data_IF_849650010434
#
_entry.id   IF_849650010434
#
_cell.length_a   1.000
_cell.length_b   1.000
_cell.length_c   1.000
_cell.angle_alpha   90.00
_cell.angle_beta   90.00
_cell.angle_gamma   90.00
#
_symmetry.space_group_name_H-M   'P 1'
#
loop_
_entity.id
_entity.type
_entity.pdbx_description
1 polymer ?
#
# COMPACT_ATOMS: atom_id res chain seq x y z
N UNK A 1 2.89 -3.47 0.47
CA UNK A 1 4.57 -3.41 1.10
C UNK A 1 4.08 -4.13 2.95
N UNK A 2 4.25 -5.67 2.41
CA UNK A 2 4.30 -6.27 3.74
C UNK A 2 4.62 -6.16 5.08
N UNK A 3 3.58 -5.86 6.08
CA UNK A 3 4.37 -5.52 7.44
C UNK A 3 5.33 -6.31 7.46
N UNK A 4 6.70 -5.09 8.00
CA UNK A 4 7.81 -6.06 8.60
C UNK A 4 7.58 -7.10 9.36
N UNK A 5 8.77 -7.91 9.80
CA UNK A 5 8.75 -8.65 10.52
C UNK A 5 9.01 -8.21 11.84
N UNK A 6 9.45 -7.54 11.46
CA UNK A 6 9.86 -6.34 13.02
C UNK A 6 8.66 -5.91 13.59
N UNK A 7 7.70 -5.65 12.97
CA UNK A 7 6.37 -5.07 13.51
C UNK A 7 5.44 -6.28 14.67
N UNK A 8 5.51 -6.85 13.61
CA UNK A 8 4.41 -8.46 13.95
C UNK A 8 5.64 -9.11 15.34
N UNK A 9 7.25 -8.85 15.48
CA UNK A 9 7.92 -9.61 16.63
C UNK A 9 7.38 -7.93 17.60
N UNK A 10 7.22 -6.80 17.27
CA UNK A 10 7.46 -6.18 18.45
C UNK A 10 5.52 -6.65 18.93
N UNK A 11 4.90 -5.96 18.33
CA UNK A 11 3.10 -6.47 18.64
C UNK A 11 3.06 -7.73 19.75
N UNK A 12 3.65 -9.30 18.64
CA UNK A 12 3.39 -10.07 19.92
C UNK A 12 4.32 -10.16 20.85
N UNK A 13 5.62 -9.28 21.06
CA UNK A 13 6.64 -8.66 22.32
C UNK A 13 5.55 -8.05 22.99
N UNK A 14 5.06 -7.12 22.57
CA UNK A 14 4.10 -5.79 23.61
C UNK A 14 3.02 -7.16 24.15
N UNK A 15 2.35 -7.60 23.69
CA UNK A 15 1.14 -8.31 24.32
C UNK A 15 1.87 -9.80 25.40
N UNK A 16 2.62 -9.98 24.82
CA UNK A 16 3.38 -11.66 25.37
C UNK A 16 3.61 -10.77 26.49
N UNK A 17 4.83 -9.71 26.77
CA UNK A 17 4.91 -8.95 27.89
C UNK A 17 4.24 -9.00 28.87
N UNK A 18 3.31 -8.01 28.34
CA UNK A 18 2.22 -7.25 28.91
C UNK A 18 1.31 -9.00 30.07
N UNK A 19 0.89 -9.71 29.63
CA UNK A 19 0.46 -10.65 30.16
C UNK A 19 1.40 -11.24 30.98
N UNK A 20 2.63 -11.62 30.58
CA UNK A 20 3.74 -12.36 31.22
C UNK A 20 4.11 -11.39 32.89
N UNK A 21 3.41 -9.97 32.46
CA UNK A 21 3.82 -9.19 34.04
C UNK A 21 2.83 -9.39 34.47
N UNK A 22 1.01 -9.16 34.27
CA UNK A 22 0.27 -9.14 35.08
C UNK A 22 0.21 -11.06 35.74
N UNK A 23 0.36 -11.58 35.13
CA UNK A 23 0.46 -12.82 36.03
C UNK A 23 1.70 -13.34 37.04
N UNK A 24 2.49 -12.50 36.91
CA UNK A 24 3.48 -12.54 37.71
C UNK A 24 2.94 -11.97 39.20
N UNK A 25 3.21 -12.69 40.40
CA UNK A 25 2.94 -11.98 41.69
C UNK A 25 3.53 -11.30 42.21
N UNK A 26 3.21 -10.22 42.21
CA UNK A 26 3.66 -8.73 42.70
C UNK A 26 2.84 -8.22 44.23
N UNK A 27 4.05 -8.10 45.49
CA UNK A 27 2.99 -7.84 46.91
C UNK A 27 3.46 -6.58 47.35
N UNK A 28 2.66 -5.84 48.04
CA UNK A 28 2.95 -4.55 48.45
C UNK A 28 3.46 -3.01 47.37
N UNK A 29 4.20 -2.47 47.68
CA UNK A 29 4.90 -1.22 46.81
C UNK A 29 5.09 -1.32 45.42
N UNK A 30 5.91 -2.98 45.40
CA UNK A 30 6.42 -3.23 43.82
C UNK A 30 5.22 -3.16 42.76
N UNK A 31 3.75 -3.89 43.40
CA UNK A 31 2.71 -4.09 42.46
C UNK A 31 2.51 -2.69 41.74
N UNK A 32 2.58 -1.33 42.23
CA UNK A 32 2.53 -0.23 41.74
C UNK A 32 2.84 -0.01 40.73
N UNK A 33 4.48 -0.22 40.72
CA UNK A 33 4.84 -0.25 39.27
C UNK A 33 4.87 -1.14 38.46
N UNK A 34 4.83 -2.60 38.34
CA UNK A 34 4.21 -3.84 37.92
C UNK A 34 3.13 -2.91 36.74
N UNK A 35 2.02 -2.99 37.45
CA UNK A 35 0.87 -2.14 37.18
C UNK A 35 0.64 -1.27 36.01
N UNK A 36 1.22 -0.54 36.00
CA UNK A 36 1.64 0.53 35.96
C UNK A 36 2.77 -0.02 34.78
N UNK A 37 3.51 -0.68 34.68
CA UNK A 37 4.23 -1.16 33.17
C UNK A 37 3.19 -1.49 32.08
N UNK A 38 2.81 -2.78 32.95
CA UNK A 38 0.98 -3.42 32.12
C UNK A 38 0.28 -2.22 31.66
N UNK A 39 -0.02 -1.34 32.51
CA UNK A 39 -0.84 -0.28 31.52
C UNK A 39 -0.34 0.45 30.31
N UNK A 40 1.24 0.83 30.90
CA UNK A 40 1.87 1.52 29.30
C UNK A 40 1.70 0.63 27.92
N UNK A 41 2.35 -0.90 28.66
CA UNK A 41 2.37 -1.69 27.60
C UNK A 41 1.25 -2.42 26.73
N UNK A 42 0.19 -2.07 27.45
CA UNK A 42 -1.27 -2.20 27.07
C UNK A 42 -1.50 -0.77 26.03
N UNK A 43 -1.59 0.23 26.36
CA UNK A 43 -1.47 1.55 25.54
C UNK A 43 -0.84 1.28 24.52
N UNK A 44 0.53 1.39 24.43
CA UNK A 44 1.02 0.88 23.37
C UNK A 44 0.74 0.05 22.51
N UNK A 45 0.20 -1.40 22.65
CA UNK A 45 0.18 -2.07 22.23
C UNK A 45 -0.91 -1.37 21.14
N UNK A 46 -2.04 -1.63 21.87
CA UNK A 46 -3.73 -0.77 21.16
C UNK A 46 -3.29 -0.01 20.12
N UNK A 47 -2.35 1.21 20.67
CA UNK A 47 -2.17 2.11 19.61
C UNK A 47 -1.68 1.74 17.99
N UNK A 48 -0.47 0.52 18.67
CA UNK A 48 0.57 0.31 17.38
C UNK A 48 -0.42 -1.03 16.37
N UNK A 49 -0.99 -1.57 17.50
CA UNK A 49 -1.81 -2.79 16.25
C UNK A 49 -3.16 -2.13 15.48
N UNK A 50 -3.38 -0.45 16.16
CA UNK A 50 -4.28 0.37 15.61
C UNK A 50 -3.55 0.76 14.44
N UNK A 51 -2.58 1.21 13.90
CA UNK A 51 -1.49 1.55 13.16
C UNK A 51 -1.51 0.78 12.30
N UNK A 52 -0.71 -0.37 12.35
CA UNK A 52 -0.60 -1.17 11.49
C UNK A 52 -1.89 -2.04 10.62
N UNK A 53 -3.00 -2.45 11.60
CA UNK A 53 -3.86 -2.25 10.80
C UNK A 53 -4.79 -1.30 9.92
N UNK A 54 -4.64 -0.28 10.13
CA UNK A 54 -4.50 1.02 9.02
C UNK A 54 -3.75 0.96 7.78
N UNK A 55 -2.68 1.01 8.13
CA UNK A 55 -1.84 0.55 6.79
C UNK A 55 -1.99 0.20 6.28
N UNK A 56 -2.37 -1.84 6.68
CA UNK A 56 -2.34 -2.54 6.05
C UNK A 56 -3.54 -2.18 5.07
N UNK A 57 -4.74 -1.78 5.61
CA UNK A 57 -5.86 -1.35 4.82
C UNK A 57 -6.22 -0.52 3.49
N UNK A 58 -5.08 0.72 4.33
CA UNK A 58 -4.93 1.22 2.97
C UNK A 58 -3.35 0.72 2.14
N UNK A 59 -2.92 -0.04 2.06
CA UNK A 59 -2.39 -0.65 0.76
C UNK A 59 -3.14 -1.29 0.34
N UNK A 60 -4.49 -1.88 0.67
CA UNK A 60 -5.50 -2.61 -0.42
C UNK A 60 -5.82 -1.89 -1.23
N UNK A 61 -6.43 -0.80 -0.25
CA UNK A 61 -6.83 0.28 -0.94
C UNK A 61 -6.32 1.26 -1.84
N UNK A 62 -4.96 1.28 -1.94
CA UNK A 62 -4.50 2.04 -2.98
C UNK A 62 -3.91 0.79 -3.87
N UNK A 63 -3.55 -0.47 -3.62
CA UNK A 63 -3.56 -1.37 -4.47
C UNK A 63 -4.83 -1.50 -5.92
N UNK A 64 -5.80 -1.63 -5.05
CA UNK A 64 -7.43 -1.44 -5.85
C UNK A 64 -7.61 -0.24 -6.41
N UNK A 65 -7.52 0.89 -6.22
CA UNK A 65 -7.26 2.01 -6.88
C UNK A 65 -6.34 2.37 -8.02
N UNK A 66 -4.88 1.69 -7.57
CA UNK A 66 -4.33 1.65 -9.08
C UNK A 66 -4.71 0.85 -10.25
N UNK A 67 -5.43 -0.54 -9.35
CA UNK A 67 -5.92 -1.28 -10.65
C UNK A 67 -6.81 -1.14 -11.75
N UNK A 68 -7.92 0.11 -10.43
CA UNK A 68 -9.03 1.48 -11.29
C UNK A 68 -8.23 2.24 -12.69
N UNK A 69 -7.21 2.58 -11.90
CA UNK A 69 -6.79 3.81 -12.81
C UNK A 69 -5.93 2.62 -14.18
N UNK A 70 -5.46 1.84 -14.10
CA UNK A 70 -5.14 1.01 -15.28
C UNK A 70 -6.08 0.40 -16.49
N UNK A 71 -6.96 -0.29 -15.25
CA UNK A 71 -8.63 -0.26 -16.21
C UNK A 71 -8.83 0.79 -17.22
N UNK A 72 -8.98 2.19 -16.49
CA UNK A 72 -10.01 3.26 -17.21
C UNK A 72 -8.85 3.73 -18.17
N UNK A 73 -7.49 3.55 -17.77
CA UNK A 73 -6.57 3.71 -18.97
C UNK A 73 -6.55 3.01 -20.34
N UNK A 74 -6.77 1.72 -20.53
CA UNK A 74 -7.15 0.71 -20.95
C UNK A 74 -8.30 1.04 -21.96
N UNK A 75 -9.44 1.62 -21.26
CA UNK A 75 -10.49 2.29 -21.78
C UNK A 75 -10.72 3.07 -22.45
N UNK A 76 -9.50 4.06 -21.82
CA UNK A 76 -9.06 5.37 -23.06
C UNK A 76 -8.38 5.29 -24.03
N UNK A 77 -7.60 4.15 -23.93
CA UNK A 77 -7.01 3.99 -24.86
C UNK A 77 -7.53 3.08 -26.90
N UNK A 78 -8.48 2.26 -25.47
CA UNK A 78 -9.91 1.59 -26.47
C UNK A 78 -10.62 2.28 -27.38
N UNK A 79 -11.25 3.58 -26.73
CA UNK A 79 -11.98 4.71 -26.82
C UNK A 79 -11.53 5.28 -28.03
N UNK A 80 -10.03 5.85 -27.39
CA UNK A 80 -9.19 6.74 -28.58
C UNK A 80 -8.68 6.01 -29.66
N UNK A 81 -8.46 4.83 -29.77
CA UNK A 81 -8.63 3.44 -31.10
C UNK A 81 -9.85 3.85 -31.67
N UNK A 82 -10.75 3.38 -31.48
CA UNK A 82 -12.24 3.60 -32.17
C UNK A 82 -12.67 4.60 -32.95
N UNK A 83 -12.24 6.23 -32.21
CA UNK A 83 -12.07 7.98 -32.56
C UNK A 83 -10.93 7.76 -33.54
N UNK A 84 -10.13 7.14 -33.41
CA UNK A 84 -9.11 7.49 -34.72
C UNK A 84 -9.25 6.46 -36.15
N UNK A 85 -9.76 5.36 -35.99
CA UNK A 85 -10.25 4.40 -37.21
C UNK A 85 -11.39 5.51 -37.58
N UNK A 86 -12.50 5.83 -37.41
CA UNK A 86 -13.04 6.69 -37.45
C UNK A 86 -12.57 7.75 -38.35
N UNK A 87 -11.94 8.14 -37.86
CA UNK A 87 -11.15 9.27 -38.90
C UNK A 87 -10.12 9.35 -39.50
N UNK A 88 -9.39 7.83 -39.44
CA UNK A 88 -8.96 7.37 -41.15
C UNK A 88 -9.73 7.25 -42.19
N UNK A 89 -10.89 6.60 -41.80
CA UNK A 89 -11.91 6.58 -42.49
C UNK A 89 -12.13 7.58 -43.14
N UNK A 90 -12.60 8.55 -42.71
CA UNK A 90 -13.26 10.26 -42.78
C UNK A 90 -11.78 10.95 -44.19
N UNK A 91 -10.97 10.90 -43.31
CA UNK A 91 -9.77 11.61 -44.19
C UNK A 91 -9.26 10.73 -45.97
N UNK A 92 -9.74 8.98 -45.37
CA UNK A 92 -9.50 8.74 -46.85
C UNK A 92 -10.60 8.71 -48.06
N UNK A 93 -11.90 9.04 -47.60
CA UNK A 93 -12.68 9.48 -48.10
C UNK A 93 -12.70 11.10 -48.65
N UNK A 94 -11.92 11.79 -47.84
CA UNK A 94 -12.23 13.72 -48.09
C UNK A 94 -11.22 13.52 -49.58
N UNK A 95 -9.86 12.26 -49.36
CA UNK A 95 -8.80 12.14 -50.33
C UNK A 95 -9.53 11.94 -51.56
N UNK A 96 -9.89 10.82 -51.46
CA UNK A 96 -10.81 10.03 -52.85
C UNK A 96 -11.57 11.37 -53.28
N UNK A 97 -12.31 12.41 -52.63
CA UNK A 97 -13.39 13.08 -53.31
C UNK A 97 -12.67 14.58 -53.16
N UNK A 98 -11.70 14.54 -53.06
CA UNK A 98 -10.23 15.92 -53.54
C UNK A 98 -11.26 16.88 -52.38
N UNK A 99 -12.12 16.89 -51.72
CA UNK A 99 -12.76 17.57 -50.23
C UNK A 99 -11.64 17.88 -49.35
N UNK A 100 -10.14 18.23 -49.35
CA UNK A 100 -9.44 17.73 -48.76
C UNK A 100 -9.00 19.34 -48.23
N UNK A 101 -9.62 19.74 -46.96
CA UNK A 101 -9.07 20.86 -46.58
C UNK A 101 -8.60 20.94 -45.26
N UNK A 102 -8.03 22.26 -45.09
CA UNK A 102 -6.97 23.03 -43.31
C UNK A 102 -7.04 22.14 -42.22
N UNK A 103 -8.69 21.72 -42.48
CA UNK A 103 -9.18 21.12 -40.63
C UNK A 103 -8.48 19.62 -41.06
N UNK A 104 -8.89 19.19 -42.07
CA UNK A 104 -8.69 17.64 -42.48
C UNK A 104 -6.71 17.61 -42.27
N UNK A 105 -5.95 18.56 -42.85
CA UNK A 105 -4.66 18.61 -42.80
C UNK A 105 -4.08 18.28 -41.43
N UNK A 106 -4.75 19.06 -40.59
CA UNK A 106 -4.27 19.36 -38.98
C UNK A 106 -4.48 18.14 -38.02
N UNK A 107 -5.78 17.22 -38.91
CA UNK A 107 -6.37 15.88 -38.46
C UNK A 107 -5.22 14.91 -38.73
N UNK A 108 -4.94 14.93 -40.11
CA UNK A 108 -4.24 13.95 -40.61
C UNK A 108 -2.54 14.07 -39.52
N UNK A 109 -1.86 15.76 -39.68
CA UNK A 109 -0.83 15.87 -39.12
C UNK A 109 -0.87 15.17 -37.33
N UNK A 110 -2.05 15.63 -36.66
CA UNK A 110 -2.38 14.99 -35.41
C UNK A 110 -2.62 13.67 -35.08
N UNK A 111 -3.09 12.69 -36.30
CA UNK A 111 -2.95 11.22 -36.33
C UNK A 111 -1.66 10.45 -36.29
N UNK A 112 -0.96 11.16 -37.22
CA UNK A 112 0.52 11.03 -37.83
C UNK A 112 1.40 10.85 -36.85
N UNK A 113 1.17 12.21 -35.80
CA UNK A 113 2.50 12.14 -34.54
C UNK A 113 1.54 11.71 -33.38
N UNK A 114 0.33 11.24 -33.38
CA UNK A 114 -0.12 10.76 -32.09
C UNK A 114 -1.12 8.92 -32.78
N UNK A 115 -0.32 8.16 -33.39
CA UNK A 115 -0.29 6.60 -33.61
C UNK A 115 -1.14 5.79 -31.99
N UNK A 116 -2.48 5.38 -32.28
CA UNK A 116 -2.91 4.62 -31.36
C UNK A 116 -1.56 3.63 -30.56
N UNK A 117 -0.68 3.38 -31.92
CA UNK A 117 0.59 1.91 -30.75
C UNK A 117 1.19 2.82 -29.62
N UNK A 118 1.59 4.37 -30.15
CA UNK A 118 1.95 5.21 -29.27
C UNK A 118 1.45 5.26 -27.78
N UNK A 119 0.32 5.50 -27.93
CA UNK A 119 -0.92 6.12 -26.77
C UNK A 119 -0.85 4.88 -25.25
N UNK A 120 0.08 3.82 -25.66
CA UNK A 120 -0.19 3.47 -24.28
C UNK A 120 1.71 3.65 -23.50
N UNK A 121 2.35 4.29 -23.99
CA UNK A 121 3.48 4.57 -23.97
C UNK A 121 3.18 6.07 -23.14
N UNK A 122 3.16 6.57 -23.17
CA UNK A 122 2.72 7.97 -22.81
C UNK A 122 2.12 8.24 -21.81
N UNK A 123 2.22 9.19 -20.67
CA UNK A 123 1.76 9.42 -19.45
C UNK A 123 0.24 9.92 -19.21
N UNK A 124 -0.71 8.98 -18.22
CA UNK A 124 -2.28 9.46 -18.04
C UNK A 124 -2.32 10.57 -18.57
N UNK A 125 -1.84 11.84 -18.28
CA UNK A 125 -2.24 13.17 -18.65
C UNK A 125 -1.83 13.48 -19.54
N UNK A 126 -0.85 13.15 -20.64
CA UNK A 126 -0.80 13.17 -21.92
C UNK A 126 -1.63 12.53 -22.93
N UNK A 127 -1.95 11.32 -22.54
CA UNK A 127 -3.35 10.78 -22.79
C UNK A 127 -4.54 11.20 -22.61
N UNK A 128 -4.86 11.96 -21.57
CA UNK A 128 -6.01 12.23 -21.94
C UNK A 128 -6.40 13.49 -22.42
N UNK A 129 -5.24 14.52 -22.22
CA UNK A 129 -4.77 15.63 -23.33
C UNK A 129 -5.18 15.60 -24.37
N UNK A 130 -4.75 14.39 -24.85
CA UNK A 130 -4.38 14.14 -26.75
C UNK A 130 -5.67 13.66 -26.83
N UNK A 131 -6.60 12.39 -26.10
CA UNK A 131 -8.04 11.99 -26.19
C UNK A 131 -9.02 13.41 -26.35
N UNK A 132 -8.50 14.05 -25.55
CA UNK A 132 -9.47 15.36 -25.53
C UNK A 132 -9.25 16.73 -26.77
N UNK A 133 -8.27 16.50 -26.93
CA UNK A 133 -7.59 17.14 -27.95
C UNK A 133 -8.21 16.35 -28.97
N UNK A 134 -8.58 15.16 -29.98
CA UNK A 134 -9.00 14.25 -30.68
C UNK A 134 -10.64 14.49 -30.60
N UNK A 135 -11.12 14.46 -29.53
CA UNK A 135 -12.82 14.80 -29.55
C UNK A 135 -13.06 15.62 -30.10
N UNK A 136 -12.47 17.25 -30.52
CA UNK A 136 -12.83 18.43 -30.99
C UNK A 136 -12.85 18.46 -32.19
N UNK A 137 -12.00 16.57 -33.12
CA UNK A 137 -12.46 16.83 -34.35
C UNK A 137 -13.59 15.92 -34.75
N UNK A 138 -14.68 15.17 -33.66
CA UNK A 138 -15.63 14.46 -33.43
C UNK A 138 -16.70 14.73 -34.63
N UNK A 139 -17.46 15.79 -34.39
CA UNK A 139 -18.23 16.54 -34.91
C UNK A 139 -18.51 16.35 -36.19
N UNK A 140 -17.04 16.44 -36.79
CA UNK A 140 -16.38 17.16 -38.01
C UNK A 140 -16.52 15.86 -38.58
N UNK A 141 -15.67 15.26 -38.43
CA UNK A 141 -14.82 13.52 -39.11
C UNK A 141 -15.38 12.42 -38.59
N UNK A 142 -16.17 12.78 -37.42
CA UNK A 142 -16.84 10.93 -37.45
C UNK A 142 -18.33 10.48 -38.20
N UNK A 143 -18.04 9.36 -38.99
CA UNK A 143 -19.63 8.96 -39.48
C UNK A 143 -20.70 9.63 -38.75
N UNK A 144 -21.38 9.92 -39.31
CA UNK A 144 -23.10 10.52 -39.04
C UNK A 144 -23.31 9.06 -38.19
N UNK A 145 -23.06 8.14 -38.67
CA UNK A 145 -24.38 7.06 -37.95
C UNK A 145 -23.53 6.64 -36.78
N UNK A 146 -22.55 6.65 -36.35
CA UNK A 146 -21.53 6.24 -35.52
C UNK A 146 -20.98 7.29 -34.57
N UNK A 147 -20.95 8.47 -35.04
CA UNK A 147 -20.34 9.67 -34.52
C UNK A 147 -21.03 9.57 -32.63
N UNK A 148 -21.85 9.94 -32.39
CA UNK A 148 -22.86 9.59 -30.80
C UNK A 148 -22.12 8.95 -30.07
N UNK A 149 -22.28 7.69 -30.33
CA UNK A 149 -22.10 6.54 -29.97
C UNK A 149 -20.42 6.07 -29.49
N UNK A 150 -19.56 7.17 -30.37
CA UNK A 150 -17.72 7.14 -30.57
C UNK A 150 -17.62 8.17 -28.91
N UNK A 151 -18.29 9.44 -29.94
CA UNK A 151 -18.19 10.47 -28.85
C UNK A 151 -18.54 10.49 -27.15
N UNK A 152 -19.73 9.90 -27.42
CA UNK A 152 -19.79 9.08 -26.13
C UNK A 152 -19.38 8.02 -25.33
N UNK A 153 -19.07 7.27 -26.28
CA UNK A 153 -18.38 6.58 -25.50
C UNK A 153 -15.84 7.15 -25.41
N UNK A 154 -16.13 8.28 -25.82
CA UNK A 154 -14.92 8.90 -25.37
C UNK A 154 -15.12 9.56 -24.09
N UNK A 155 -16.26 9.87 -24.04
CA UNK A 155 -16.22 11.03 -23.04
C UNK A 155 -16.82 10.47 -21.93
N UNK A 156 -17.12 9.47 -21.02
CA UNK A 156 -17.13 7.98 -20.44
C UNK A 156 -15.96 7.98 -20.29
N UNK A 157 -15.12 7.55 -21.16
CA UNK A 157 -13.65 6.83 -20.86
C UNK A 157 -12.96 8.01 -20.10
N UNK A 158 -13.04 9.28 -20.65
CA UNK A 158 -12.27 10.13 -20.30
C UNK A 158 -13.06 11.01 -18.62
N UNK A 159 -14.38 10.72 -18.45
CA UNK A 159 -14.75 11.04 -17.52
C UNK A 159 -14.06 10.03 -16.22
N UNK A 160 -14.00 9.02 -16.63
CA UNK A 160 -13.82 7.62 -15.53
C UNK A 160 -12.24 7.66 -15.41
N UNK A 161 -11.43 8.02 -16.53
CA UNK A 161 -9.72 7.96 -16.26
C UNK A 161 -9.93 9.22 -15.39
N UNK A 162 -10.32 10.14 -15.45
CA UNK A 162 -10.23 11.39 -14.43
C UNK A 162 -10.61 11.00 -13.06
N UNK A 163 -11.63 10.49 -12.74
CA UNK A 163 -12.46 9.65 -11.63
C UNK A 163 -11.21 8.97 -10.88
N UNK A 164 -10.62 8.01 -11.23
CA UNK A 164 -9.86 7.25 -11.42
C UNK A 164 -8.53 7.88 -10.67
N UNK A 165 -8.20 8.44 -11.44
CA UNK A 165 -7.05 9.25 -11.10
C UNK A 165 -7.40 10.19 -9.88
N UNK A 166 -8.64 10.79 -10.01
CA UNK A 166 -8.45 12.04 -8.77
C UNK A 166 -8.47 10.92 -7.40
N UNK A 167 -9.76 9.43 -7.27
CA UNK A 167 -9.24 8.53 -6.43
C UNK A 167 -8.02 8.07 -6.15
N UNK A 168 -7.09 7.77 -6.87
CA UNK A 168 -5.70 7.56 -6.55
C UNK A 168 -4.82 8.27 -6.27
N UNK A 169 -4.69 9.79 -6.14
CA UNK A 169 -4.64 10.87 -5.26
C UNK A 169 -4.87 11.04 -4.44
N UNK A 170 -6.43 10.43 -4.33
CA UNK A 170 -6.72 10.89 -2.38
C UNK A 170 -6.11 9.71 -1.69
N UNK A 171 -6.70 8.47 -2.69
CA UNK A 171 -5.77 7.57 -1.60
C UNK A 171 -4.33 7.42 -1.11
N UNK A 172 -3.12 7.79 -2.34
CA UNK A 172 -1.92 8.11 -2.15
C UNK A 172 -1.53 8.84 -1.00
N UNK A 173 -2.90 9.99 -0.56
CA UNK A 173 -2.39 10.53 0.63
C UNK A 173 -3.12 10.12 1.50
N UNK A 174 -3.76 9.47 1.57
CA UNK A 174 -4.47 8.59 2.77
C UNK A 174 -3.14 7.52 3.26
N UNK A 175 -2.88 6.80 2.58
CA UNK A 175 -1.85 5.86 2.67
C UNK A 175 -0.64 6.53 2.83
N UNK A 176 0.14 6.89 2.76
CA UNK A 176 1.13 8.21 3.15
C UNK A 176 0.88 8.62 4.43
N UNK A 177 -0.10 8.91 4.96
CA UNK A 177 -0.62 9.36 6.29
C UNK A 177 -0.55 8.18 7.38
N UNK A 178 -0.90 7.12 6.62
CA UNK A 178 -1.14 5.96 7.33
C UNK A 178 0.47 5.02 7.65
N UNK A 179 1.05 5.71 7.04
CA UNK A 179 2.60 4.94 6.89
C UNK A 179 2.95 5.65 8.08
N UNK A 180 3.06 7.21 8.07
CA UNK A 180 3.47 8.09 8.82
C UNK A 180 2.92 8.08 10.75
N UNK A 181 1.79 7.51 10.28
CA UNK A 181 1.02 6.73 11.66
C UNK A 181 1.95 6.15 12.27
N UNK A 182 2.48 5.11 10.92
CA UNK A 182 2.89 3.62 11.65
C UNK A 182 4.34 3.93 11.92
N UNK A 183 5.08 4.92 11.37
CA UNK A 183 6.11 4.94 12.18
C UNK A 183 5.99 5.78 13.41
N UNK A 184 5.40 6.79 13.62
CA UNK A 184 5.37 7.02 14.88
C UNK A 184 4.96 6.60 15.87
N UNK A 185 4.02 5.78 16.03
CA UNK A 185 3.68 4.70 16.34
C UNK A 185 4.77 3.06 16.74
N UNK A 186 5.48 2.72 15.66
CA UNK A 186 6.67 2.12 16.06
C UNK A 186 7.15 3.06 16.91
N UNK A 187 7.59 4.14 17.09
CA UNK A 187 8.90 4.96 18.04
C UNK A 187 8.11 4.97 19.71
N UNK A 188 6.81 5.04 19.59
CA UNK A 188 6.00 5.19 20.73
C UNK A 188 5.77 3.71 21.32
N UNK A 189 6.07 3.07 20.52
CA UNK A 189 5.77 1.35 21.43
C UNK A 189 7.04 0.47 21.34
N UNK A 190 8.22 1.39 20.85
CA UNK A 190 9.67 1.01 21.38
C UNK A 190 10.01 1.46 22.98
N UNK A 191 9.79 3.19 22.88
CA UNK A 191 9.83 3.88 24.00
C UNK A 191 8.76 3.52 25.28
N UNK A 192 7.66 2.74 24.57
CA UNK A 192 6.92 2.33 26.04
C UNK A 192 7.14 0.98 26.02
N UNK A 193 7.89 -0.04 25.63
CA UNK A 193 8.71 -0.89 25.79
C UNK A 193 9.95 -0.81 26.61
N UNK A 194 10.62 -0.07 26.51
CA UNK A 194 11.81 0.69 27.17
C UNK A 194 11.06 1.10 28.69
N UNK A 195 10.21 1.80 28.78
CA UNK A 195 9.40 2.59 29.70
C UNK A 195 8.80 1.27 30.81
N UNK A 196 8.42 0.71 30.47
CA UNK A 196 7.54 -1.02 31.22
C UNK A 196 8.70 -1.69 31.69
N UNK A 197 9.84 -1.45 31.18
CA UNK A 197 11.14 -2.78 30.97
C UNK A 197 11.83 -1.83 32.29
N UNK A 198 11.86 -0.53 32.49
CA UNK A 198 12.59 0.09 33.85
C UNK A 198 11.61 0.55 34.90
N UNK A 199 10.39 0.52 34.41
CA UNK A 199 8.95 0.41 35.74
C UNK A 199 9.63 -1.51 36.61
N UNK A 200 9.30 -2.46 35.53
CA UNK A 200 9.27 -3.52 36.15
C UNK A 200 10.72 -3.66 36.68
N UNK A 201 12.00 -3.22 36.14
CA UNK A 201 13.47 -3.37 36.88
C UNK A 201 13.27 -3.04 38.34
N UNK A 202 12.68 -1.79 38.23
CA UNK A 202 12.54 -0.99 39.62
C UNK A 202 11.58 -2.00 40.61
N UNK A 203 10.51 -2.29 40.11
CA UNK A 203 9.19 -3.57 41.19
C UNK A 203 10.24 -4.78 41.26
N UNK A 204 10.95 -5.90 40.25
CA UNK A 204 11.97 -6.43 40.62
C UNK A 204 12.85 -6.45 41.56
N UNK A 205 13.74 -5.10 41.58
CA UNK A 205 14.57 -5.23 42.70
C UNK A 205 14.49 -4.87 44.15
N UNK A 206 12.92 -4.00 44.04
CA UNK A 206 12.59 -4.03 45.30
C UNK A 206 12.04 -5.59 46.33
N UNK A 207 11.83 -5.96 45.15
CA UNK A 207 10.85 -7.63 45.57
C UNK A 207 12.27 -8.65 45.76
N UNK A 208 13.79 -8.49 45.19
CA UNK A 208 15.01 -9.52 45.44
C UNK A 208 14.99 -10.08 44.39
N UNK A 209 14.15 -10.08 43.17
CA UNK A 209 13.87 -11.19 42.60
C UNK A 209 14.16 -10.26 40.73
N UNK A 210 15.79 -9.68 40.81
CA UNK A 210 16.44 -8.90 39.55
C UNK A 210 16.25 -9.84 38.13
N UNK A 211 17.05 -10.88 39.02
CA UNK A 211 17.70 -11.54 37.76
C UNK A 211 16.37 -11.75 36.98
N UNK A 212 15.01 -11.72 37.50
CA UNK A 212 13.52 -12.24 36.95
C UNK A 212 13.45 -11.60 35.36
N UNK A 213 13.97 -10.28 35.03
CA UNK A 213 13.69 -9.24 34.50
C UNK A 213 13.88 -10.01 33.33
N UNK A 214 14.78 -10.15 32.50
CA UNK A 214 15.32 -10.70 31.16
C UNK A 214 14.15 -12.13 31.00
N UNK A 215 13.85 -12.79 31.73
CA UNK A 215 12.67 -13.91 31.44
C UNK A 215 11.48 -13.06 31.08
N UNK A 216 11.16 -12.41 32.08
CA UNK A 216 9.89 -11.66 32.09
C UNK A 216 9.88 -10.23 30.82
N UNK A 217 10.76 -10.11 30.30
CA UNK A 217 10.88 -8.71 29.71
C UNK A 217 11.70 -9.11 29.01
N UNK A 218 12.93 -9.57 27.82
CA UNK A 218 14.28 -9.39 27.26
C UNK A 218 14.14 -8.03 26.75
N UNK A 219 15.56 -7.57 26.57
CA UNK A 219 16.01 -6.32 26.18
C UNK A 219 14.98 -6.14 24.31
N UNK A 220 14.43 -4.73 24.39
CA UNK A 220 14.03 -4.44 22.89
C UNK A 220 14.61 -5.08 21.65
N UNK A 221 15.88 -5.12 21.26
CA UNK A 221 16.94 -4.95 20.56
C UNK A 221 17.02 -7.29 20.47
N UNK A 222 16.62 -8.10 21.74
CA UNK A 222 16.67 -9.00 21.49
C UNK A 222 15.49 -9.29 21.11
N UNK A 223 14.07 -9.05 21.22
CA UNK A 223 12.82 -8.60 20.66
C UNK A 223 12.80 -8.65 19.02
N UNK A 224 13.19 -7.87 18.42
CA UNK A 224 12.92 -7.23 17.31
C UNK A 224 14.51 -8.03 16.40
N UNK A 225 15.44 -8.78 17.31
CA UNK A 225 16.45 -9.59 15.98
C UNK A 225 15.96 -11.19 15.74
N UNK A 226 14.89 -11.40 16.85
CA UNK A 226 14.69 -12.38 17.18
C UNK A 226 15.85 -12.91 17.90
N UNK A 227 15.40 -13.82 18.73
CA UNK A 227 16.60 -15.38 19.70
C UNK A 227 16.98 -15.79 18.88
N UNK A 228 17.96 -16.19 18.39
CA UNK A 228 18.41 -17.43 18.01
C UNK A 228 17.71 -18.48 18.96
N UNK A 229 17.36 -19.66 17.88
CA UNK A 229 16.59 -20.59 18.99
C UNK A 229 18.09 -21.73 18.75
N UNK A 230 18.16 -21.87 20.24
CA UNK A 230 19.47 -22.64 20.57
C UNK A 230 19.40 -24.30 19.66
N UNK A 231 20.01 -23.80 18.83
CA UNK A 231 20.29 -24.84 18.37
C UNK A 231 20.21 -26.42 19.34
N UNK A 232 19.11 -27.21 18.78
CA UNK A 232 18.63 -28.63 19.82
C UNK A 232 20.38 -29.70 19.91
N UNK A 233 20.38 -29.64 21.12
CA UNK A 233 21.69 -30.33 21.92
C UNK A 233 21.47 -31.75 20.88
N UNK A 234 23.10 -31.96 19.98
CA UNK A 234 22.89 -33.07 19.17
C UNK A 234 22.51 -34.03 19.94
N UNK A 235 21.32 -34.91 19.59
CA UNK A 235 20.87 -36.53 20.07
C UNK A 235 22.45 -37.23 20.28
N UNK A 236 22.36 -37.82 21.45
CA UNK A 236 23.01 -38.94 21.96
C UNK A 236 22.90 -40.08 20.67
N UNK A 237 24.51 -40.57 19.76
CA UNK A 237 24.88 -41.22 18.90
C UNK A 237 24.37 -42.36 19.67
N UNK A 238 23.50 -43.01 19.24
CA UNK A 238 23.49 -44.84 19.19
C UNK A 238 24.57 -45.13 19.15
N UNK A 239 24.45 -45.66 20.63
CA UNK A 239 25.93 -46.97 20.43
C UNK A 239 25.48 -48.13 18.98
N UNK A 240 26.48 -48.44 18.62
CA UNK A 240 26.13 -49.77 17.38
C UNK A 240 25.63 -51.02 17.84
N UNK A 241 24.84 -51.22 17.87
CA UNK A 241 24.53 -52.60 18.45
C UNK A 241 25.86 -54.10 18.31
N UNK A 242 26.04 -54.59 18.48
CA UNK A 242 27.10 -55.73 17.80
C UNK A 242 25.74 -56.65 17.55
N UNK A 243 26.32 -56.91 16.49
CA UNK A 243 25.98 -58.32 15.37
C UNK A 243 26.80 -59.32 16.03
N UNK A 244 25.87 -60.17 16.61
CA UNK A 244 26.16 -61.78 16.42
C UNK A 244 26.21 -62.43 15.65
#
# INVERSE_FOLDING_TARGET
>A
MTIAETDTRLQKALKERRDAIAAFSFEGRPKVWADEAVSVLDGVYVKFTQAVQNEDAQEVEATETQAQVAGARVELNTSFRKMADGYQMRLAELNLTGEFDDTAMELGEYLSNMPPSEFNGVDIEMAVSAVERARRYGDRFLPEGYRDQINQRVDDALAKVKAAREAASREEGEANAAFTELEAAREEAKAGYTSARDLLRAALRQSGRIDRLDTLMPSIWRVLRGTPQPANEPEPEDEPTPVA
#
